data_IF_403552411963
#
_entry.id   IF_403552411963
#
_cell.length_a   1.000
_cell.length_b   1.000
_cell.length_c   1.000
_cell.angle_alpha   90.00
_cell.angle_beta   90.00
_cell.angle_gamma   90.00
#
_symmetry.space_group_name_H-M   'P 1'
#
loop_
_entity.id
_entity.type
_entity.pdbx_description
1 polymer ?
#
# COMPACT_ATOMS: atom_id res chain seq x y z
N UNK A 1 7.92 0.29 22.41
CA UNK A 1 8.21 0.30 21.26
C UNK A 1 7.89 1.45 20.64
N UNK A 2 9.29 1.94 20.11
CA UNK A 2 9.43 3.49 19.81
C UNK A 2 7.90 3.49 18.07
N UNK A 3 7.14 4.41 18.93
CA UNK A 3 5.84 4.50 17.78
C UNK A 3 6.36 5.72 16.71
N UNK A 4 7.42 6.64 16.99
CA UNK A 4 7.94 7.55 16.10
C UNK A 4 8.48 7.20 14.31
N UNK A 5 8.45 5.95 14.34
CA UNK A 5 9.25 5.05 13.25
C UNK A 5 8.00 4.81 12.40
N UNK A 6 7.80 5.39 10.90
CA UNK A 6 7.22 5.38 9.74
C UNK A 6 6.46 3.75 9.75
N UNK A 7 5.35 3.98 9.39
CA UNK A 7 4.97 2.53 8.86
C UNK A 7 5.60 2.18 7.31
N UNK A 8 6.41 0.82 7.66
CA UNK A 8 6.59 0.46 6.40
C UNK A 8 5.91 -0.94 5.42
N UNK A 9 5.88 -0.04 4.14
CA UNK A 9 4.93 -1.04 3.18
C UNK A 9 6.20 -1.36 2.69
N UNK A 10 6.02 -2.70 2.24
CA UNK A 10 6.57 -3.33 1.20
C UNK A 10 5.75 -3.78 -0.09
N UNK A 11 5.83 -3.34 -1.39
CA UNK A 11 4.99 -3.93 -2.57
C UNK A 11 6.07 -5.02 -3.41
N UNK A 12 5.46 -6.05 -4.10
CA UNK A 12 6.01 -7.15 -4.56
C UNK A 12 5.55 -7.79 -5.83
N UNK A 13 6.28 -7.80 -6.79
CA UNK A 13 6.17 -8.46 -7.84
C UNK A 13 7.07 -9.34 -8.20
N UNK A 14 7.51 -9.89 -9.93
CA UNK A 14 8.17 -10.36 -10.14
C UNK A 14 9.72 -9.69 -10.00
N UNK A 15 10.00 -8.79 -11.39
CA UNK A 15 11.26 -8.39 -11.87
C UNK A 15 11.43 -7.08 -10.86
N UNK A 16 10.20 -6.37 -10.23
CA UNK A 16 10.50 -5.38 -9.41
C UNK A 16 11.03 -4.15 -10.60
N UNK A 17 10.35 -3.82 -12.19
CA UNK A 17 10.65 -3.13 -12.55
C UNK A 17 9.52 -2.77 -13.29
N UNK A 18 8.49 -3.16 -13.06
CA UNK A 18 6.84 -2.65 -13.90
C UNK A 18 6.00 -2.58 -12.41
N UNK A 19 4.99 -3.49 -12.07
CA UNK A 19 3.95 -3.60 -11.02
C UNK A 19 4.62 -3.54 -9.63
N UNK A 20 5.09 -3.37 -8.86
CA UNK A 20 5.08 -3.13 -7.75
C UNK A 20 6.04 -1.85 -7.87
N UNK A 21 7.43 -1.19 -8.20
CA UNK A 21 7.56 0.08 -8.26
C UNK A 21 6.25 1.02 -8.83
N UNK A 22 5.42 0.87 -9.45
CA UNK A 22 4.77 1.57 -9.65
C UNK A 22 3.24 1.67 -8.46
N UNK A 23 3.28 0.83 -8.11
CA UNK A 23 2.74 0.66 -6.63
C UNK A 23 3.21 1.65 -5.43
N UNK A 24 4.82 1.33 -5.70
CA UNK A 24 5.58 1.86 -4.65
C UNK A 24 5.55 3.21 -4.48
N UNK A 25 5.64 4.01 -6.12
CA UNK A 25 6.06 5.44 -6.24
C UNK A 25 4.88 6.49 -5.93
N UNK A 26 3.63 5.53 -6.11
CA UNK A 26 2.48 6.01 -5.82
C UNK A 26 1.96 6.38 -4.85
N UNK A 27 1.87 5.34 -3.73
CA UNK A 27 1.89 5.35 -2.56
C UNK A 27 2.37 5.77 -1.86
N UNK A 28 4.06 6.02 -2.07
CA UNK A 28 4.67 6.98 -1.35
C UNK A 28 3.81 8.44 -1.33
N UNK A 29 4.11 8.74 -2.50
CA UNK A 29 3.95 9.99 -2.80
C UNK A 29 2.11 10.55 -2.65
N UNK A 30 1.31 9.49 -2.33
CA UNK A 30 0.19 9.98 -1.84
C UNK A 30 -0.46 9.84 -0.74
N UNK A 31 0.99 8.89 -0.18
CA UNK A 31 1.23 8.55 1.80
C UNK A 31 1.47 9.91 2.32
N UNK A 32 2.51 10.44 1.36
CA UNK A 32 3.37 11.73 2.00
C UNK A 32 2.36 12.94 2.28
N UNK A 33 1.13 12.86 1.21
CA UNK A 33 0.11 14.44 1.06
C UNK A 33 -0.79 13.95 2.14
N UNK A 34 -0.96 12.38 3.18
CA UNK A 34 -1.73 12.72 3.99
C UNK A 34 -1.32 12.67 5.37
N UNK A 35 0.07 12.25 5.60
CA UNK A 35 0.76 11.94 7.12
C UNK A 35 2.60 11.60 6.14
N UNK A 36 2.63 13.22 6.52
CA UNK A 36 4.41 13.44 5.89
C UNK A 36 5.41 12.58 6.80
N UNK A 37 6.19 12.17 6.26
CA UNK A 37 7.24 10.82 7.24
C UNK A 37 6.42 10.04 7.76
N UNK A 38 5.26 10.01 8.03
CA UNK A 38 4.52 8.45 8.47
C UNK A 38 4.34 7.38 8.06
N UNK A 39 5.20 7.16 7.00
CA UNK A 39 5.25 6.31 5.85
C UNK A 39 6.49 6.21 4.93
N UNK A 40 7.16 4.92 5.12
CA UNK A 40 8.09 4.64 4.36
C UNK A 40 7.78 2.90 3.48
N UNK A 41 7.27 3.18 2.05
CA UNK A 41 6.94 2.66 1.09
C UNK A 41 8.49 2.29 -0.18
N UNK A 42 8.24 0.90 -0.14
CA UNK A 42 9.51 0.31 -0.90
C UNK A 42 9.20 -0.88 -1.98
N UNK A 43 9.37 -1.45 -2.95
CA UNK A 43 8.98 -2.31 -3.88
C UNK A 43 10.39 -3.47 -3.75
N UNK A 44 9.93 -4.85 -3.83
CA UNK A 44 10.79 -5.76 -4.28
C UNK A 44 10.81 -6.91 -5.09
N UNK A 45 11.64 -7.72 -5.67
CA UNK A 45 11.28 -8.61 -6.61
C UNK A 45 11.19 -10.06 -6.52
N UNK A 46 10.25 -10.94 -6.67
CA UNK A 46 11.21 -12.37 -6.23
C UNK A 46 11.90 -13.15 -7.54
N UNK A 47 12.13 -12.24 -8.32
CA UNK A 47 13.02 -12.57 -9.20
C UNK A 47 13.80 -11.36 -9.96
N UNK A 48 14.36 -10.45 -9.27
CA UNK A 48 14.61 -9.51 -9.41
C UNK A 48 15.29 -9.09 -10.45
N UNK A 49 15.05 -8.19 -11.65
CA UNK A 49 16.34 -7.73 -12.40
C UNK A 49 17.23 -6.59 -11.76
N UNK A 50 17.95 -6.67 -10.69
CA UNK A 50 19.01 -6.29 -9.80
C UNK A 50 19.66 -4.95 -10.04
N UNK A 51 19.42 -3.82 -9.93
CA UNK A 51 19.73 -2.45 -10.74
C UNK A 51 19.12 -1.99 -11.66
N UNK A 52 18.50 -2.69 -12.63
CA UNK A 52 17.78 -2.18 -13.73
C UNK A 52 16.95 -0.95 -13.04
N UNK A 53 16.70 0.00 -13.95
CA UNK A 53 16.00 1.20 -13.73
C UNK A 53 14.26 0.28 -13.72
N UNK A 54 13.19 1.16 -13.47
CA UNK A 54 11.84 1.22 -13.62
C UNK A 54 11.46 0.85 -15.55
N UNK A 55 11.11 0.35 -15.99
CA UNK A 55 10.67 0.33 -17.46
C UNK A 55 9.94 1.46 -17.60
N UNK A 56 10.20 1.93 -18.61
CA UNK A 56 9.85 3.23 -19.53
C UNK A 56 8.23 3.10 -19.41
N UNK A 57 7.77 2.15 -19.61
CA UNK A 57 6.06 2.80 -19.61
C UNK A 57 5.49 2.51 -18.58
N UNK A 58 6.10 1.46 -17.09
CA UNK A 58 5.85 1.75 -16.16
C UNK A 58 6.20 3.05 -15.12
N UNK A 59 7.38 3.84 -16.03
CA UNK A 59 8.01 5.18 -15.58
C UNK A 59 6.73 5.91 -15.94
N UNK A 60 6.53 6.04 -16.90
CA UNK A 60 5.29 6.93 -17.25
C UNK A 60 3.67 7.16 -16.74
N UNK A 61 3.28 5.66 -16.48
CA UNK A 61 2.06 5.74 -15.13
C UNK A 61 2.70 6.18 -13.93
N UNK A 62 3.83 6.14 -13.69
CA UNK A 62 4.63 6.69 -12.53
C UNK A 62 4.09 8.44 -12.33
N UNK A 63 4.97 8.76 -13.48
CA UNK A 63 4.73 10.61 -13.99
C UNK A 63 2.88 11.19 -14.25
N UNK A 64 3.03 10.16 -15.13
CA UNK A 64 0.88 10.57 -15.29
C UNK A 64 0.16 10.83 -13.98
N UNK A 65 0.62 9.73 -13.01
CA UNK A 65 -0.09 9.99 -11.79
C UNK A 65 0.49 10.75 -10.11
N UNK A 66 1.60 11.76 -10.60
CA UNK A 66 2.23 12.30 -10.26
C UNK A 66 3.07 11.85 -8.80
N UNK A 67 3.50 10.79 -9.16
CA UNK A 67 4.81 9.87 -8.47
C UNK A 67 6.24 10.66 -9.00
N UNK A 68 7.33 10.22 -8.94
CA UNK A 68 8.60 10.09 -9.32
C UNK A 68 9.41 8.74 -9.49
N UNK A 69 9.44 8.90 -10.56
CA UNK A 69 10.17 7.58 -10.92
C UNK A 69 11.77 7.25 -11.13
N UNK A 70 12.46 8.71 -11.17
CA UNK A 70 13.83 8.74 -11.08
C UNK A 70 14.46 8.06 -9.43
N UNK A 71 15.93 7.64 -9.39
CA UNK A 71 16.60 7.21 -8.65
C UNK A 71 16.06 5.59 -8.58
N UNK A 72 15.40 5.46 -9.14
CA UNK A 72 14.72 3.93 -8.45
C UNK A 72 16.32 2.48 -8.87
N UNK A 73 16.46 1.71 -8.40
CA UNK A 73 16.66 0.57 -8.78
C UNK A 73 16.54 -0.51 -8.26
N UNK A 74 16.13 -1.54 -9.03
CA UNK A 74 15.20 -2.93 -8.86
C UNK A 74 16.31 -4.11 -7.55
N UNK A 75 15.61 -4.56 -6.85
CA UNK A 75 16.18 -5.14 -5.96
C UNK A 75 15.60 -6.58 -5.50
N UNK A 76 16.23 -7.59 -5.30
CA UNK A 76 16.17 -8.93 -4.97
C UNK A 76 15.68 -9.25 -3.39
N UNK A 77 14.07 -9.45 -3.78
CA UNK A 77 13.09 -10.04 -2.52
C UNK A 77 14.27 -11.03 -1.56
N UNK A 78 14.39 -10.41 0.01
CA UNK A 78 15.00 -11.67 0.81
C UNK A 78 14.64 -11.39 2.05
N UNK A 79 15.37 -12.39 2.70
CA UNK A 79 15.15 -12.37 4.47
C UNK A 79 15.05 -10.89 5.19
N UNK A 80 16.60 -10.28 4.45
CA UNK A 80 16.38 -9.16 5.21
C UNK A 80 15.69 -7.87 5.02
N UNK A 81 15.64 -7.64 3.57
CA UNK A 81 14.07 -6.76 3.07
C UNK A 81 13.02 -6.85 4.08
N UNK A 82 12.53 -7.89 4.23
CA UNK A 82 11.30 -8.47 5.32
C UNK A 82 11.13 -8.12 6.45
N UNK A 83 12.32 -7.53 7.47
CA UNK A 83 12.67 -7.27 8.51
C UNK A 83 12.14 -6.23 8.96
N UNK A 84 11.02 -6.20 9.75
CA UNK A 84 10.26 -5.02 10.51
C UNK A 84 9.31 -4.65 9.59
N UNK A 85 8.94 -5.09 8.44
CA UNK A 85 8.00 -4.44 7.56
C UNK A 85 6.85 -4.76 8.29
N UNK A 86 5.50 -3.98 8.41
CA UNK A 86 4.49 -3.97 8.73
C UNK A 86 3.27 -4.41 7.58
N UNK A 87 3.41 -4.44 6.61
CA UNK A 87 2.70 -4.82 5.65
C UNK A 87 3.34 -4.88 4.01
N UNK A 88 3.15 -6.41 3.89
CA UNK A 88 3.22 -6.45 2.38
C UNK A 88 2.01 -6.86 1.08
N UNK A 89 2.21 -6.21 0.22
CA UNK A 89 1.36 -5.95 -0.32
C UNK A 89 2.02 -6.56 -1.97
N UNK A 90 1.53 -8.08 -2.34
CA UNK A 90 1.71 -8.62 -3.52
C UNK A 90 1.21 -7.93 -4.67
N UNK A 91 2.13 -8.30 -5.76
CA UNK A 91 0.99 -8.10 -7.39
C UNK A 91 0.06 -9.24 -7.31
N UNK A 92 0.35 -10.58 -6.86
CA UNK A 92 -0.19 -12.06 -6.97
C UNK A 92 0.07 -12.60 -6.42
N UNK A 93 -1.05 -13.62 -5.78
CA UNK A 93 -1.71 -14.63 -5.06
C UNK A 93 -0.39 -15.54 -5.35
N UNK A 94 0.63 -15.65 -6.34
CA UNK A 94 2.22 -16.75 -6.40
C UNK A 94 3.12 -15.76 -5.46
N UNK A 95 2.82 -14.37 -5.99
CA UNK A 95 3.98 -13.42 -5.03
C UNK A 95 4.09 -13.47 -3.40
N UNK A 96 2.08 -13.89 -3.04
CA UNK A 96 2.77 -13.85 -1.90
C UNK A 96 3.27 -14.89 -1.46
N UNK A 97 2.83 -16.07 -2.12
CA UNK A 97 3.69 -17.67 -2.02
C UNK A 97 4.94 -17.28 -1.11
N UNK A 98 5.66 -16.39 -2.29
CA UNK A 98 6.75 -16.66 -2.20
C UNK A 98 7.37 -15.87 -1.49
N UNK A 99 7.01 -14.91 -1.13
CA UNK A 99 7.26 -13.80 0.86
C UNK A 99 6.68 -14.99 1.79
N UNK A 100 5.63 -15.60 1.70
CA UNK A 100 5.32 -16.40 2.54
C UNK A 100 6.46 -17.75 2.84
N UNK A 101 7.14 -18.34 1.80
CA UNK A 101 8.14 -19.38 1.50
C UNK A 101 9.32 -18.56 2.50
N UNK A 102 9.63 -17.25 2.53
CA UNK A 102 11.00 -16.82 3.00
C UNK A 102 10.52 -16.09 4.30
N UNK A 103 9.50 -15.84 4.76
CA UNK A 103 8.83 -15.57 6.08
C UNK A 103 7.40 -15.80 6.40
N UNK A 104 6.88 -17.20 7.16
CA UNK A 104 5.93 -17.21 7.30
C UNK A 104 5.42 -16.77 8.27
N UNK A 105 6.02 -16.13 9.59
CA UNK A 105 5.43 -14.97 10.26
C UNK A 105 5.02 -13.70 9.87
N UNK A 106 4.76 -13.29 8.49
CA UNK A 106 4.33 -12.30 7.42
C UNK A 106 2.85 -12.77 6.85
N UNK A 107 2.44 -14.09 7.52
CA UNK A 107 0.83 -14.41 7.04
C UNK A 107 -0.12 -13.11 7.26
N UNK A 108 0.13 -13.00 8.12
CA UNK A 108 -1.07 -11.97 9.04
C UNK A 108 -1.33 -10.24 7.97
N UNK A 109 0.43 -10.64 7.71
CA UNK A 109 0.64 -8.95 7.02
C UNK A 109 1.12 -9.08 5.66
N UNK A 110 1.10 -9.89 5.00
CA UNK A 110 0.89 -10.08 3.24
C UNK A 110 -0.57 -10.63 2.79
N UNK A 111 -0.73 -9.82 1.80
CA UNK A 111 -2.19 -9.19 0.73
C UNK A 111 -1.82 -9.33 -0.47
N UNK A 112 -2.91 -9.58 -1.20
CA UNK A 112 -2.88 -9.33 -2.71
C UNK A 112 -3.15 -7.74 -2.60
N UNK A 113 -2.56 -6.77 -3.20
CA UNK A 113 -2.67 -5.12 -3.15
C UNK A 113 -4.45 -5.14 -3.60
N UNK A 114 -5.20 -5.95 -4.45
CA UNK A 114 -6.49 -6.15 -4.82
C UNK A 114 -7.35 -6.26 -4.02
N UNK A 115 -6.99 -7.26 -3.18
CA UNK A 115 -7.64 -8.17 -2.07
C UNK A 115 -7.54 -6.92 -0.50
N UNK A 116 -6.43 -6.39 -0.50
CA UNK A 116 -6.16 -5.49 0.93
C UNK A 116 -6.99 -4.46 0.18
N UNK A 117 -7.09 -3.74 -1.07
CA UNK A 117 -7.71 -2.66 -1.21
C UNK A 117 -9.50 -3.16 -0.93
N UNK A 118 -9.79 -4.23 -1.81
CA UNK A 118 -11.26 -4.29 -1.24
C UNK A 118 -11.93 -4.74 0.41
N UNK A 119 -10.94 -5.19 0.81
CA UNK A 119 -11.16 -5.51 2.92
C UNK A 119 -11.00 -4.12 3.20
N UNK A 120 -10.61 -2.76 2.79
CA UNK A 120 -10.49 -1.59 3.48
C UNK A 120 -11.45 -0.98 2.93
N UNK A 121 -12.40 -1.03 1.36
CA UNK A 121 -13.45 -0.68 1.64
C UNK A 121 -14.72 -1.36 1.98
N UNK A 122 -14.86 -2.63 2.64
CA UNK A 122 -15.70 -3.07 3.47
C UNK A 122 -15.17 -2.35 4.97
N UNK A 123 -14.17 -2.09 5.41
CA UNK A 123 -13.96 -1.20 6.51
C UNK A 123 -14.68 0.16 6.79
N UNK A 124 -14.56 0.83 5.79
CA UNK A 124 -14.69 2.31 5.31
C UNK A 124 -16.29 2.37 5.60
N UNK A 125 -17.02 1.68 4.78
CA UNK A 125 -18.52 1.07 4.77
C UNK A 125 -19.29 0.83 6.11
N UNK A 126 -18.94 -0.20 6.91
CA UNK A 126 -18.47 -0.55 7.76
C UNK A 126 -18.63 0.70 8.99
N UNK A 127 -17.58 1.49 9.12
CA UNK A 127 -17.18 3.12 9.76
C UNK A 127 -18.58 4.28 9.45
N UNK A 128 -19.07 4.41 8.50
CA UNK A 128 -19.78 5.05 7.43
C UNK A 128 -21.43 4.62 8.38
N UNK A 129 -21.50 3.56 8.22
CA UNK A 129 -22.89 2.96 8.59
C UNK A 129 -22.67 2.88 9.93
N UNK A 130 -21.92 2.88 11.10
CA UNK A 130 -21.52 3.16 12.76
C UNK A 130 -21.65 4.56 12.65
N UNK A 131 -21.22 5.41 11.73
CA UNK A 131 -21.53 6.79 12.38
C UNK A 131 -22.42 7.88 12.12
N UNK A 132 -23.37 7.07 12.01
CA UNK A 132 -24.75 7.52 11.53
C UNK A 132 -25.70 7.91 13.21
N UNK A 133 -25.00 7.43 13.95
CA UNK A 133 -24.84 7.93 15.39
C UNK A 133 -24.44 8.58 16.08
N UNK A 134 -24.12 10.37 15.72
CA UNK A 134 -23.10 11.55 15.75
C UNK A 134 -22.35 10.72 17.31
N UNK A 135 -20.79 10.84 17.56
CA UNK A 135 -20.23 11.61 18.45
C UNK A 135 -19.79 12.86 18.10
N UNK A 136 -19.83 13.79 18.72
CA UNK A 136 -19.01 15.02 18.73
C UNK A 136 -17.78 15.07 18.36
N UNK A 137 -17.48 15.89 17.86
CA UNK A 137 -15.82 16.56 17.60
C UNK A 137 -15.14 16.55 19.20
N UNK A 138 -14.22 15.63 19.15
CA UNK A 138 -13.04 15.75 20.28
C UNK A 138 -12.15 16.93 19.93
N UNK A 139 -11.82 17.82 20.89
CA UNK A 139 -11.16 18.54 20.77
C UNK A 139 -10.15 18.92 20.62
N UNK A 140 -10.17 19.24 19.43
CA UNK A 140 -8.24 19.79 18.39
C UNK A 140 -7.58 19.64 19.73
N UNK A 141 -6.39 18.51 19.43
CA UNK A 141 -4.77 18.37 20.50
C UNK A 141 -4.31 19.68 20.08
N UNK A 142 -3.33 20.12 21.02
CA UNK A 142 -2.17 21.19 20.97
C UNK A 142 -1.52 20.86 19.38
N UNK A 143 -0.83 21.85 19.02
CA UNK A 143 -0.96 22.02 17.68
C UNK A 143 0.61 22.02 17.30
N UNK A 144 1.19 21.01 18.43
CA UNK A 144 2.60 21.33 17.79
C UNK A 144 2.88 19.70 18.06
N UNK A 145 2.97 19.11 18.66
CA UNK A 145 3.49 17.60 18.68
C UNK A 145 3.13 16.30 17.47
N UNK A 146 4.15 16.63 16.68
CA UNK A 146 4.31 15.70 15.32
C UNK A 146 4.73 14.45 15.48
N UNK A 147 5.32 14.25 16.42
CA UNK A 147 5.62 12.89 16.89
C UNK A 147 4.63 11.93 17.77
N UNK A 148 3.19 12.31 18.71
CA UNK A 148 2.44 12.10 19.11
C UNK A 148 1.69 11.59 17.58
N UNK A 149 1.24 12.46 16.49
CA UNK A 149 0.69 11.86 15.49
C UNK A 149 1.34 11.20 14.58
N UNK A 150 2.76 10.61 14.59
CA UNK A 150 3.14 9.77 13.83
C UNK A 150 3.43 8.40 14.59
N UNK A 151 3.06 8.47 15.99
CA UNK A 151 2.45 7.74 16.85
C UNK A 151 1.13 6.85 16.16
N UNK A 152 0.56 7.89 16.72
CA UNK A 152 -1.08 7.58 16.52
C UNK A 152 -0.94 6.71 14.93
N UNK A 153 -0.91 7.26 13.89
CA UNK A 153 -0.96 6.58 12.75
C UNK A 153 -0.21 5.64 12.62
N UNK A 154 1.49 5.61 13.36
CA UNK A 154 1.76 3.78 13.08
C UNK A 154 1.21 2.84 13.88
N UNK A 155 0.47 3.19 14.90
CA UNK A 155 -0.34 2.07 16.17
C UNK A 155 -1.52 2.04 15.50
N UNK A 156 -2.12 2.84 14.99
CA UNK A 156 -3.36 2.07 13.53
C UNK A 156 -2.69 1.47 12.43
N UNK A 157 -2.38 1.79 11.98
CA UNK A 157 -1.44 1.44 10.55
C UNK A 157 -0.64 -0.32 10.57
N UNK A 158 -0.26 -0.52 12.07
CA UNK A 158 0.20 -1.46 12.74
C UNK A 158 -0.75 -2.46 12.88
N UNK A 159 -2.08 -2.00 13.23
CA UNK A 159 -3.29 -2.83 13.36
C UNK A 159 -4.08 -3.11 12.49
N UNK A 160 -4.02 -2.12 11.43
CA UNK A 160 -4.96 -2.35 9.90
C UNK A 160 -4.69 -3.78 9.90
N UNK A 161 -3.34 -4.60 9.13
CA UNK A 161 -3.77 -6.00 8.54
C UNK A 161 -4.55 -7.27 9.43
N UNK A 162 -4.58 -6.92 10.56
CA UNK A 162 -5.33 -7.66 11.58
C UNK A 162 -6.88 -7.80 11.06
N UNK A 163 -7.59 -6.02 11.39
CA UNK A 163 -8.41 -5.98 11.12
C UNK A 163 -9.33 -6.08 9.73
N UNK A 164 -8.22 -6.19 8.39
CA UNK A 164 -8.76 -6.45 7.09
C UNK A 164 -9.03 -7.97 7.21
N UNK A 165 -7.76 -8.46 8.12
CA UNK A 165 -8.10 -9.97 7.99
C UNK A 165 -9.06 -10.62 8.64
N UNK A 166 -9.88 -9.53 9.42
CA UNK A 166 -10.90 -9.99 10.00
C UNK A 166 -12.38 -9.71 9.06
N UNK A 167 -12.65 -8.97 8.40
CA UNK A 167 -13.22 -8.82 7.34
C UNK A 167 -13.31 -9.34 5.99
N UNK A 168 -12.02 -10.39 5.48
CA UNK A 168 -11.93 -10.80 4.58
C UNK A 168 -12.63 -11.90 3.76
N UNK A 169 -14.06 -12.21 4.69
CA UNK A 169 -14.75 -13.23 4.09
C UNK A 169 -15.61 -12.44 3.39
N UNK A 170 -16.10 -10.95 3.54
CA UNK A 170 -17.13 -10.13 3.10
C UNK A 170 -16.67 -9.15 1.57
N UNK A 171 -15.03 -9.61 1.63
CA UNK A 171 -14.26 -8.75 0.11
C UNK A 171 -13.46 -10.19 -0.48
N UNK A 172 -14.62 -11.49 -0.40
CA UNK A 172 -14.22 -12.01 -2.09
C UNK A 172 -14.29 -12.00 -3.49
N UNK A 173 -13.79 -11.52 -4.00
CA UNK A 173 -13.68 -11.41 -5.47
C UNK A 173 -14.62 -12.93 -6.26
N UNK A 174 -14.98 -12.59 -7.14
CA UNK A 174 -15.95 -13.53 -7.56
C UNK A 174 -15.20 -14.68 -8.37
N UNK A 175 -14.41 -14.13 -8.67
CA UNK A 175 -13.00 -14.96 -9.40
C UNK A 175 -11.59 -14.46 -8.32
N UNK A 176 -10.93 -16.07 -8.17
CA UNK A 176 -9.74 -15.73 -7.71
C UNK A 176 -8.24 -14.40 -8.51
N UNK A 177 -8.55 -14.52 -9.37
CA UNK A 177 -7.78 -13.98 -10.58
C UNK A 177 -7.82 -12.78 -10.53
N UNK A 178 -9.39 -12.26 -10.12
CA UNK A 178 -9.38 -10.67 -9.96
C UNK A 178 -8.47 -10.10 -8.65
N UNK A 179 -7.83 -11.05 -7.81
CA UNK A 179 -6.76 -10.63 -6.86
C UNK A 179 -5.45 -10.22 -7.57
N UNK A 180 -5.00 -10.55 -8.82
CA UNK A 180 -3.71 -10.77 -9.24
C UNK A 180 -3.98 -9.44 -10.93
N UNK A 181 -2.96 -8.86 -10.74
CA UNK A 181 -2.53 -8.04 -11.32
C UNK A 181 -2.05 -8.30 -12.91
N UNK A 182 -2.42 -8.13 -13.63
CA UNK A 182 -1.43 -8.45 -14.96
C UNK A 182 -0.41 -8.64 -15.34
N UNK A 183 0.71 -9.01 -15.76
CA UNK A 183 1.94 -8.96 -15.52
C UNK A 183 2.15 -8.09 -17.18
N UNK A 184 2.55 -6.80 -17.31
CA UNK A 184 2.70 -6.07 -18.48
C UNK A 184 4.33 -6.40 -19.43
N UNK A 185 5.67 -7.41 -18.66
CA UNK A 185 6.37 -6.98 -18.98
C UNK A 185 6.37 -7.83 -20.40
N UNK A 186 8.00 -7.44 -21.00
CA UNK A 186 7.79 -7.79 -22.22
C UNK A 186 6.45 -7.50 -23.35
N UNK A 187 4.83 -7.52 -22.67
CA UNK A 187 4.09 -7.54 -23.26
C UNK A 187 3.93 -6.05 -24.42
N UNK A 188 2.45 -6.01 -24.85
CA UNK A 188 1.95 -4.72 -25.98
C UNK A 188 1.80 -3.65 -24.62
N UNK A 189 2.01 -2.35 -25.52
CA UNK A 189 1.29 -1.42 -24.43
C UNK A 189 -0.05 -1.18 -23.91
N UNK A 190 -0.79 -1.80 -24.51
CA UNK A 190 -2.54 -2.25 -23.98
C UNK A 190 -2.67 -3.04 -22.49
N UNK A 191 -1.44 -4.21 -22.32
CA UNK A 191 -1.23 -4.64 -21.01
C UNK A 191 -0.75 -3.99 -19.78
N UNK A 192 0.17 -3.00 -20.23
CA UNK A 192 0.40 -1.56 -19.32
C UNK A 192 -0.86 -1.06 -19.17
N UNK A 193 -1.87 -0.15 -20.09
CA UNK A 193 -2.77 0.47 -19.76
C UNK A 193 -3.94 -0.75 -18.92
N UNK A 194 -4.01 -2.12 -18.95
CA UNK A 194 -4.58 -2.87 -18.11
C UNK A 194 -3.85 -3.17 -17.06
N UNK A 195 -2.60 -3.37 -16.70
CA UNK A 195 -2.19 -3.22 -15.00
C UNK A 195 -2.25 -1.97 -14.18
N UNK A 196 -2.52 -0.82 -15.02
CA UNK A 196 -3.24 0.44 -14.76
C UNK A 196 -4.69 0.80 -14.48
N UNK A 197 -5.23 0.02 -15.31
CA UNK A 197 -6.94 -0.04 -14.93
C UNK A 197 -6.96 -0.82 -13.50
N UNK A 198 -5.84 -2.08 -13.11
CA UNK A 198 -5.90 -2.91 -12.03
C UNK A 198 -5.37 -2.80 -11.24
N UNK A 199 -4.67 -1.85 -10.99
CA UNK A 199 -3.62 -1.79 -10.17
C UNK A 199 -3.60 0.26 -9.13
N UNK A 200 -4.95 0.98 -10.43
CA UNK A 200 -4.93 2.43 -9.78
C UNK A 200 -6.12 2.44 -9.02
N UNK A 201 -7.63 1.61 -8.94
CA UNK A 201 -8.62 1.38 -7.90
C UNK A 201 -7.81 1.48 -6.41
N UNK A 202 -7.05 0.53 -7.00
CA UNK A 202 -6.48 0.14 -5.02
C UNK A 202 -5.42 0.58 -4.58
N UNK A 203 -4.72 1.25 -5.27
CA UNK A 203 -3.96 2.75 -5.02
C UNK A 203 -4.86 3.71 -4.24
N UNK A 204 -6.26 3.72 -5.35
CA UNK A 204 -7.04 4.93 -4.72
C UNK A 204 -7.80 4.19 -3.06
N UNK A 205 -8.60 3.14 -3.08
CA UNK A 205 -8.59 2.41 -1.94
C UNK A 205 -8.25 2.95 -0.94
N UNK A 206 -6.86 2.20 -0.93
CA UNK A 206 -5.51 2.28 0.04
C UNK A 206 -5.39 3.73 0.79
N UNK A 207 -5.38 4.79 -0.66
CA UNK A 207 -4.85 6.83 -0.15
C UNK A 207 -6.32 6.94 0.41
N UNK A 208 -7.20 7.08 0.05
CA UNK A 208 -8.54 6.90 0.33
C UNK A 208 -8.80 6.88 1.78
N UNK A 209 -8.78 5.42 2.23
CA UNK A 209 -8.68 4.93 3.96
C UNK A 209 -7.64 5.52 5.01
N UNK A 210 -6.24 5.91 4.43
CA UNK A 210 -5.36 6.64 4.42
C UNK A 210 -6.07 8.20 5.41
N UNK A 211 -6.42 9.08 4.05
CA UNK A 211 -7.61 10.24 4.54
C UNK A 211 -7.87 10.06 5.44
N UNK A 212 -9.24 9.40 5.34
CA UNK A 212 -10.55 9.06 6.19
C UNK A 212 -9.93 8.96 7.94
N UNK A 213 -8.91 8.26 7.70
CA UNK A 213 -8.02 7.96 9.14
C UNK A 213 -6.79 8.21 9.92
N UNK A 214 -6.30 9.46 8.91
CA UNK A 214 -5.70 9.95 9.36
C UNK A 214 -5.93 11.32 10.58
N UNK A 215 -4.51 11.55 11.45
CA UNK A 215 -4.41 12.51 12.62
C UNK A 215 -4.62 13.51 11.88
N UNK A 216 -5.34 14.66 12.84
CA UNK A 216 -5.48 15.88 12.28
C UNK A 216 -4.10 16.50 12.10
N UNK A 217 -3.61 17.01 10.84
CA UNK A 217 -2.48 17.49 10.51
C UNK A 217 -2.51 18.80 9.59
N UNK A 218 -1.86 19.66 10.55
CA UNK A 218 -2.06 20.97 10.18
C UNK A 218 -1.61 21.63 8.73
N UNK A 219 -2.32 22.46 7.57
CA UNK A 219 -2.30 22.28 5.98
C UNK A 219 -2.78 21.53 5.39
N UNK A 220 -2.93 20.22 5.56
CA UNK A 220 -3.96 19.18 4.92
C UNK A 220 -5.05 19.60 4.44
N UNK A 221 -6.10 19.64 3.68
CA UNK A 221 -7.10 20.40 4.00
C UNK A 221 -8.11 19.32 4.38
N UNK A 222 -9.01 19.50 4.85
CA UNK A 222 -10.33 18.45 5.10
C UNK A 222 -10.91 18.01 4.03
N UNK A 223 -11.06 16.86 4.12
CA UNK A 223 -12.08 16.22 2.55
C UNK A 223 -13.73 17.26 2.71
#
# INVERSE_FOLDING_TARGET
MDTSQPVRILTVCTGNICRSPVAERLLQAGLDQVVPGGFEVASAGTRAMVGDPMQPLSADIVRTFGGDPDNFAARQLNQKILRGVDLVLTMTSAHRGEVLQLDASLLKRTFTIREFARMLDVLDQRAAASSGMVPAAAPAPDNHDDGGRLGANAAFWKGLPARAAGVRHLSLPADAAENDIIDPYRRAPEVYRQMEDELAPAIVSILRHARLNAPAWPGVPPS
#
